data_IF_776334176527
#
_entry.id   IF_776334176527
#
_cell.length_a   1.000
_cell.length_b   1.000
_cell.length_c   1.000
_cell.angle_alpha   90.00
_cell.angle_beta   90.00
_cell.angle_gamma   90.00
#
_symmetry.space_group_name_H-M   'P 1'
#
loop_
_entity.id
_entity.type
_entity.pdbx_description
1 polymer ?
#
# COMPACT_ATOMS: atom_id res chain seq x y z
N UNK A 1 -12.51 9.91 -3.72
CA UNK A 1 -12.46 8.62 -3.26
C UNK A 1 -11.13 8.28 -2.96
N UNK A 2 -10.63 7.15 -2.06
CA UNK A 2 -9.19 6.98 -1.90
C UNK A 2 -9.23 5.59 -2.40
N UNK A 3 -8.17 5.51 -3.00
CA UNK A 3 -7.41 4.26 -3.53
C UNK A 3 -5.92 4.30 -2.83
N UNK A 4 -5.78 2.53 -2.81
CA UNK A 4 -4.57 2.38 -2.72
C UNK A 4 -3.81 1.55 -3.99
N UNK A 5 -2.86 1.44 -4.43
CA UNK A 5 -2.05 0.51 -4.99
C UNK A 5 -0.90 0.10 -4.31
N UNK A 6 -0.50 -1.17 -4.59
CA UNK A 6 0.99 -1.63 -4.05
C UNK A 6 1.51 -2.91 -5.23
N UNK A 7 2.83 -2.74 -4.84
CA UNK A 7 3.95 -3.66 -5.50
C UNK A 7 4.78 -4.13 -4.51
N UNK A 8 4.48 -5.72 -4.44
CA UNK A 8 4.96 -6.68 -3.89
C UNK A 8 6.38 -7.23 -4.62
N UNK A 9 7.52 -6.92 -4.24
CA UNK A 9 9.06 -7.46 -5.08
C UNK A 9 9.71 -8.40 -3.63
N UNK A 10 10.39 -8.82 -4.76
CA UNK A 10 11.06 -9.74 -3.56
C UNK A 10 12.29 -9.09 -2.21
N UNK A 11 12.57 -7.86 -2.30
CA UNK A 11 13.05 -7.41 -1.28
C UNK A 11 11.90 -6.09 -0.61
N UNK A 12 11.00 -5.57 -1.05
CA UNK A 12 10.74 -4.46 -0.77
C UNK A 12 9.36 -4.65 -1.51
N UNK A 13 8.02 -4.02 -0.62
CA UNK A 13 7.08 -3.88 -0.62
C UNK A 13 6.55 -2.53 -1.03
N UNK A 14 6.35 -1.86 -1.62
CA UNK A 14 5.60 -0.34 -2.22
C UNK A 14 4.39 -0.58 -1.96
N UNK A 15 3.86 0.76 -1.89
CA UNK A 15 2.57 1.40 -1.87
C UNK A 15 2.33 2.98 -2.16
N UNK A 16 1.31 3.20 -2.70
CA UNK A 16 0.83 4.55 -3.27
C UNK A 16 -0.41 4.59 -2.74
N UNK A 17 -0.90 5.69 -1.85
CA UNK A 17 -2.03 5.83 -1.88
C UNK A 17 -2.51 7.52 -2.33
N UNK A 18 -4.00 7.07 -2.82
CA UNK A 18 -4.13 8.08 -3.48
C UNK A 18 -5.69 8.79 -2.73
N UNK A 19 -5.92 10.20 -2.61
CA UNK A 19 -7.22 10.81 -2.19
C UNK A 19 -7.55 12.03 -3.11
N UNK A 20 -8.76 11.57 -4.23
CA UNK A 20 -9.21 12.30 -5.39
C UNK A 20 -9.62 13.53 -4.90
N UNK A 21 -10.02 14.04 -3.64
CA UNK A 21 -10.72 14.85 -2.81
C UNK A 21 -9.72 15.79 -2.61
N UNK A 22 -8.70 15.56 -2.23
CA UNK A 22 -7.42 16.53 -1.89
C UNK A 22 -6.40 16.24 -2.80
N UNK A 23 -6.31 15.31 -3.85
CA UNK A 23 -5.39 15.42 -4.63
C UNK A 23 -3.99 14.99 -3.86
N UNK A 24 -4.19 14.58 -2.91
CA UNK A 24 -2.82 14.60 -1.61
C UNK A 24 -2.54 12.87 -2.45
N UNK A 25 -1.26 12.72 -2.36
CA UNK A 25 -0.57 11.45 -2.77
C UNK A 25 0.46 10.58 -1.68
N UNK A 26 0.25 10.04 -0.65
CA UNK A 26 1.40 9.55 -0.13
C UNK A 26 1.79 7.92 -0.79
N UNK A 27 3.49 7.69 -0.08
CA UNK A 27 3.94 6.53 -0.22
C UNK A 27 4.73 5.57 0.92
N UNK A 28 4.61 4.26 0.94
CA UNK A 28 5.09 3.89 2.21
C UNK A 28 5.94 2.50 1.21
N UNK A 29 7.03 2.03 1.98
CA UNK A 29 7.79 1.18 1.69
C UNK A 29 8.03 0.46 3.10
N UNK A 30 8.53 -0.59 2.47
CA UNK A 30 8.17 -1.65 3.98
C UNK A 30 9.51 -3.29 3.38
N UNK A 31 10.20 -3.84 3.74
CA UNK A 31 10.99 -5.12 3.92
C UNK A 31 9.14 -6.01 3.16
N UNK A 32 9.59 -6.77 2.53
CA UNK A 32 8.74 -7.64 1.75
C UNK A 32 8.79 -8.52 2.98
N UNK A 33 7.95 -9.23 3.44
CA UNK A 33 7.42 -10.41 4.41
C UNK A 33 7.12 -11.35 3.23
N UNK A 34 8.35 -12.11 3.40
CA UNK A 34 8.75 -13.41 1.94
C UNK A 34 7.77 -13.93 2.36
N UNK A 35 7.15 -15.23 3.75
CA UNK A 35 6.90 -16.18 3.68
C UNK A 35 4.87 -15.81 4.28
N UNK A 36 4.83 -14.28 4.01
CA UNK A 36 3.24 -13.77 4.01
C UNK A 36 3.43 -12.28 3.31
N UNK A 37 3.39 -12.21 1.90
CA UNK A 37 3.40 -10.82 1.51
C UNK A 37 2.40 -9.84 2.20
N UNK A 38 1.43 -10.74 2.83
CA UNK A 38 0.10 -9.56 2.80
C UNK A 38 0.47 -8.71 4.28
N UNK A 39 1.60 -9.53 5.08
CA UNK A 39 1.85 -8.42 6.44
C UNK A 39 2.85 -7.42 5.86
N UNK A 40 3.28 -7.57 4.84
CA UNK A 40 4.17 -6.51 3.94
C UNK A 40 3.06 -5.30 3.77
N UNK A 41 2.25 -5.94 3.27
CA UNK A 41 0.67 -4.99 2.52
C UNK A 41 0.25 -3.82 3.39
N UNK A 42 -0.12 -4.81 4.91
CA UNK A 42 -0.66 -3.98 5.69
C UNK A 42 0.70 -3.25 6.42
N UNK A 43 1.54 -3.85 6.71
CA UNK A 43 2.63 -2.81 7.28
C UNK A 43 2.65 -1.56 6.29
N UNK A 44 2.71 -1.63 5.03
CA UNK A 44 3.08 -0.85 4.39
C UNK A 44 1.73 0.65 4.42
N UNK A 45 0.46 -0.10 4.56
CA UNK A 45 -0.71 0.71 4.56
C UNK A 45 -0.36 1.14 5.76
N UNK A 46 -0.05 1.15 6.61
CA UNK A 46 -0.16 1.57 7.91
C UNK A 46 0.76 2.55 8.57
N UNK A 47 1.57 2.48 7.35
CA UNK A 47 3.21 3.55 7.77
C UNK A 47 1.95 4.95 6.41
N UNK A 48 1.22 4.69 6.23
CA UNK A 48 0.84 6.22 5.52
C UNK A 48 -0.01 7.24 6.59
N UNK A 49 -0.17 6.51 7.34
CA UNK A 49 -1.19 6.95 8.93
C UNK A 49 -2.53 7.63 8.54
N UNK A 50 -3.22 7.04 7.32
CA UNK A 50 -4.37 7.18 6.72
C UNK A 50 -5.61 6.65 7.65
N UNK A 51 -6.61 6.91 7.39
CA UNK A 51 -7.87 6.35 8.14
C UNK A 51 -8.11 4.98 6.81
N UNK A 52 -8.34 3.97 6.93
CA UNK A 52 -8.08 2.68 6.52
C UNK A 52 -9.43 2.37 5.95
N UNK A 53 -10.33 2.78 6.99
CA UNK A 53 -12.23 2.69 6.81
C UNK A 53 -12.48 3.11 5.51
N UNK A 54 -11.79 4.24 4.62
CA UNK A 54 -11.96 4.83 3.66
C UNK A 54 -11.72 4.53 2.46
N UNK A 55 -10.67 3.43 2.18
CA UNK A 55 -10.08 2.87 1.08
C UNK A 55 -11.61 2.19 0.11
N UNK A 56 -11.76 2.77 -1.24
CA UNK A 56 -12.64 2.24 -2.27
C UNK A 56 -12.43 1.33 -3.26
N UNK A 57 -11.16 1.21 -3.38
CA UNK A 57 -10.28 0.56 -4.22
C UNK A 57 -8.78 -0.27 -3.60
N UNK A 58 -8.66 -0.86 -4.13
CA UNK A 58 -7.06 -1.82 -4.24
C UNK A 58 -6.78 -2.52 -5.12
N UNK A 59 -5.90 -2.03 -5.57
CA UNK A 59 -4.88 -2.89 -6.70
C UNK A 59 -3.57 -3.69 -6.39
N UNK A 60 -3.64 -4.39 -6.84
CA UNK A 60 -2.53 -5.87 -6.38
C UNK A 60 -1.41 -5.62 -7.33
N UNK A 61 -0.09 -5.06 -7.70
CA UNK A 61 0.82 -5.31 -8.60
C UNK A 61 1.83 -6.89 -7.61
N UNK A 62 2.86 -7.68 -8.31
CA UNK A 62 3.89 -7.98 -7.38
C UNK A 62 4.59 -8.95 -8.35
N UNK A 63 6.18 -8.90 -8.46
CA UNK A 63 7.16 -9.57 -8.94
C UNK A 63 7.62 -10.83 -8.64
N UNK A 64 6.92 -11.36 -7.53
CA UNK A 64 7.30 -12.89 -6.72
C UNK A 64 6.82 -13.84 -7.46
#
# INVERSE_FOLDING_TARGET
>A
MKKVATDVGGTFTDLVFFDQKTNEIKTAKTLTTVNNPSDGVIKSIDLTQFNNSSIKYFCHGGTT
#
